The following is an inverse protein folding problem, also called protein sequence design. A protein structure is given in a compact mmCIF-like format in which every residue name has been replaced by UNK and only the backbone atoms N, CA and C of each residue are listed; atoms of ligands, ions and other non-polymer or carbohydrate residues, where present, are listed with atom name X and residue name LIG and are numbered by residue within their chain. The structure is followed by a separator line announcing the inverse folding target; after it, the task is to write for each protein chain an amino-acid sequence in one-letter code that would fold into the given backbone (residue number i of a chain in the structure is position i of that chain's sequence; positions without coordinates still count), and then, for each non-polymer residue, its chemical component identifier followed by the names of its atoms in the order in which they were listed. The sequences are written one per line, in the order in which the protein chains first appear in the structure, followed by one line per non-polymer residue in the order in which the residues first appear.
data_IF_693505205794
#
_entry.id   IF_693505205794
#
_cell.length_a   1.000
_cell.length_b   1.000
_cell.length_c   1.000
_cell.angle_alpha   90.00
_cell.angle_beta   90.00
_cell.angle_gamma   90.00
#
_symmetry.space_group_name_H-M   'P 1'
#
loop_
_entity.id
_entity.type
_entity.pdbx_description
1 polymer ?
#
# COMPACT_ATOMS: atom_id res chain seq x y z
N UNK A 1 -37.80 4.18 -8.97
CA UNK A 1 -38.52 2.47 -9.64
C UNK A 1 -37.34 1.98 -10.67
N UNK A 2 -36.48 0.82 -10.28
CA UNK A 2 -35.87 0.37 -10.95
C UNK A 2 -36.29 -0.90 -11.83
N UNK A 3 -36.83 -0.98 -13.43
CA UNK A 3 -37.85 -1.91 -13.58
C UNK A 3 -36.93 -2.86 -14.29
N UNK A 4 -35.24 -3.34 -14.04
CA UNK A 4 -34.40 -4.51 -14.43
C UNK A 4 -33.67 -4.90 -13.56
N UNK A 5 -34.21 -5.81 -13.14
CA UNK A 5 -33.01 -6.45 -11.38
C UNK A 5 -31.41 -6.47 -12.11
N UNK A 6 -30.86 -5.59 -12.29
CA UNK A 6 -29.09 -5.55 -12.31
C UNK A 6 -29.40 -4.96 -11.17
N UNK A 7 -29.33 -5.44 -9.83
CA UNK A 7 -29.08 -5.23 -8.38
C UNK A 7 -28.13 -4.36 -8.08
N UNK A 8 -28.62 -2.92 -7.52
CA UNK A 8 -27.22 -2.60 -7.32
C UNK A 8 -25.89 -3.34 -6.59
N UNK A 9 -25.21 -3.11 -7.16
CA UNK A 9 -23.84 -4.29 -6.49
C UNK A 9 -23.57 -3.44 -5.07
N UNK A 10 -24.07 -4.00 -4.16
CA UNK A 10 -23.62 -3.48 -2.95
C UNK A 10 -22.02 -3.08 -2.76
N UNK A 11 -22.24 -1.30 -1.84
CA UNK A 11 -20.69 -1.05 -2.09
C UNK A 11 -19.81 -1.84 -0.28
N UNK A 12 -18.91 -2.21 -0.48
CA UNK A 12 -18.34 -3.25 0.52
C UNK A 12 -17.06 -2.01 0.61
N UNK A 13 -16.98 -1.56 1.93
CA UNK A 13 -15.97 -0.58 2.13
C UNK A 13 -15.01 -1.37 3.00
N UNK A 14 -13.77 -0.89 3.56
CA UNK A 14 -13.03 -1.23 4.52
C UNK A 14 -12.38 0.29 4.97
N UNK A 15 -12.62 0.60 6.54
CA UNK A 15 -12.49 1.48 7.53
C UNK A 15 -11.12 0.85 8.14
N UNK A 16 -10.08 1.38 8.43
CA UNK A 16 -8.78 1.05 8.42
C UNK A 16 -8.43 2.06 10.09
N UNK A 17 -8.81 3.04 9.17
CA UNK A 17 -8.13 4.49 10.57
C UNK A 17 -9.83 4.99 10.98
N UNK A 18 -10.10 4.43 12.15
CA UNK A 18 -11.37 5.27 12.54
C UNK A 18 -10.96 6.31 13.31
N UNK A 19 -9.67 6.54 13.50
CA UNK A 19 -8.75 7.48 14.72
C UNK A 19 -8.05 8.74 13.29
N UNK A 20 -8.20 8.29 12.26
CA UNK A 20 -7.51 9.44 11.32
C UNK A 20 -6.23 9.41 11.71
N UNK A 21 -5.12 8.91 12.30
CA UNK A 21 -3.95 9.15 13.26
C UNK A 21 -3.21 8.17 12.41
N UNK A 22 -3.19 7.32 11.01
CA UNK A 22 -2.77 6.70 10.20
C UNK A 22 -2.06 7.51 9.06
N UNK A 23 -0.74 7.65 8.75
CA UNK A 23 0.18 8.08 8.06
C UNK A 23 -0.57 7.15 5.89
N UNK A 24 -0.88 8.20 5.48
CA UNK A 24 -1.28 7.79 4.14
C UNK A 24 -0.58 8.81 3.29
N UNK A 25 0.12 7.46 2.64
CA UNK A 25 0.85 7.66 1.12
C UNK A 25 0.28 7.71 -0.30
N UNK A 26 0.79 8.33 -1.19
CA UNK A 26 0.14 8.84 -2.76
C UNK A 26 1.11 7.27 -3.30
N UNK A 27 0.67 6.32 -3.39
CA UNK A 27 1.35 5.27 -4.68
C UNK A 27 0.60 5.11 -5.87
N UNK A 28 1.98 5.37 -6.75
CA UNK A 28 1.68 5.13 -8.42
C UNK A 28 1.27 3.64 -8.61
N UNK A 29 -0.37 3.73 -9.27
CA UNK A 29 -0.73 2.45 -9.59
C UNK A 29 -0.10 1.65 -10.44
N UNK A 30 0.03 3.00 -11.52
CA UNK A 30 0.45 2.37 -12.86
C UNK A 30 1.12 3.14 -13.69
N UNK A 31 2.47 3.40 -14.23
CA UNK A 31 3.30 4.24 -15.19
C UNK A 31 2.44 4.95 -16.29
N UNK A 32 1.55 4.55 -17.09
CA UNK A 32 1.01 5.04 -18.18
C UNK A 32 -0.13 5.96 -17.43
N UNK A 33 -0.69 6.02 -16.84
CA UNK A 33 -1.87 6.86 -16.84
C UNK A 33 -1.64 7.66 -15.66
N UNK A 34 -0.53 7.95 -14.93
CA UNK A 34 -0.64 8.63 -13.40
C UNK A 34 -1.48 8.35 -12.27
N UNK A 35 -1.81 7.29 -12.57
CA UNK A 35 -3.53 7.46 -11.44
C UNK A 35 -2.31 7.01 -10.23
N UNK A 36 -3.16 7.61 -9.09
CA UNK A 36 -2.20 7.29 -7.85
C UNK A 36 -3.51 7.64 -6.45
N UNK A 37 -3.16 6.80 -5.90
CA UNK A 37 -3.49 6.00 -4.72
C UNK A 37 -3.79 6.24 -3.37
N UNK A 38 -4.14 6.71 -2.48
CA UNK A 38 -3.66 7.12 -1.21
C UNK A 38 -3.92 5.81 -0.31
N UNK A 39 -2.80 4.87 0.14
CA UNK A 39 -3.04 3.93 0.70
C UNK A 39 -2.32 4.03 2.06
N UNK A 40 -3.22 3.39 3.45
CA UNK A 40 -2.66 3.31 5.14
C UNK A 40 -0.93 2.88 4.72
N UNK A 41 -0.24 3.59 5.96
CA UNK A 41 1.06 2.94 5.68
C UNK A 41 1.29 1.89 7.27
N UNK A 42 1.48 1.02 6.88
CA UNK A 42 1.76 -0.06 7.88
C UNK A 42 3.07 0.12 7.83
N UNK A 43 4.37 -0.62 8.98
CA UNK A 43 5.28 -1.22 9.60
C UNK A 43 5.11 -2.46 9.85
N UNK A 44 6.50 -3.42 9.82
CA UNK A 44 6.46 -4.84 10.27
C UNK A 44 6.02 -4.80 11.54
N UNK A 45 5.36 -6.15 11.79
CA UNK A 45 4.80 -6.80 13.15
C UNK A 45 3.53 -5.27 13.84
N UNK A 46 3.20 -4.55 12.92
CA UNK A 46 1.83 -3.87 13.17
C UNK A 46 0.73 -4.24 13.19
N UNK A 47 -0.11 -4.05 13.83
CA UNK A 47 -1.52 -4.92 13.76
C UNK A 47 -2.38 -3.88 12.79
N UNK A 48 -3.15 -5.02 12.18
CA UNK A 48 -3.55 -4.75 11.04
C UNK A 48 -5.12 -4.95 11.54
N UNK A 49 -6.23 -3.84 11.67
CA UNK A 49 -7.64 -3.53 12.30
C UNK A 49 -8.36 -2.47 12.06
N UNK A 50 -10.41 -2.86 11.74
CA UNK A 50 -10.58 -1.98 11.14
C UNK A 50 -12.22 -2.33 11.22
N UNK A 51 -13.11 -1.82 10.13
CA UNK A 51 -14.60 -1.92 10.30
C UNK A 51 -14.78 -2.03 8.96
N UNK A 52 -15.48 -2.83 8.63
CA UNK A 52 -16.36 -3.64 7.36
C UNK A 52 -17.42 -2.97 7.07
N UNK A 53 -17.64 -2.15 6.27
CA UNK A 53 -19.20 -1.53 6.35
C UNK A 53 -19.49 -2.21 5.15
N UNK A 54 -20.84 -2.81 4.61
CA UNK A 54 -21.72 -3.49 3.68
C UNK A 54 -23.28 -2.35 3.55
N UNK A 55 -23.36 -2.00 2.65
CA UNK A 55 -24.85 -1.24 2.48
C UNK A 55 -25.95 -2.30 1.81
N UNK A 56 -26.84 -1.82 1.35
CA UNK A 56 -28.01 -2.80 1.57
C UNK A 56 -28.06 -3.21 -0.02
N UNK A 57 -27.72 -4.35 -0.31
CA UNK A 57 -27.82 -4.73 -1.81
C UNK A 57 -26.61 -5.77 -2.00
N UNK A 58 -25.22 -6.18 -0.70
CA UNK A 58 -24.74 -6.85 -0.77
C UNK A 58 -25.17 -7.76 0.38
N UNK A 59 -25.56 -7.26 1.44
CA UNK A 59 -26.57 -7.84 3.04
C UNK A 59 -28.09 -7.11 2.86
N UNK A 60 -28.72 -8.20 3.50
CA UNK A 60 -30.24 -7.51 3.34
C UNK A 60 -29.95 -6.24 4.48
N UNK A 61 -29.35 -6.17 5.24
CA UNK A 61 -29.60 -4.88 6.29
C UNK A 61 -27.85 -4.03 6.05
N UNK A 62 -27.68 -3.17 6.20
CA UNK A 62 -26.74 -2.46 6.47
C UNK A 62 -25.89 -3.34 8.15
N UNK A 63 -24.65 -3.83 7.42
CA UNK A 63 -23.83 -4.65 8.73
C UNK A 63 -22.46 -4.43 8.64
N UNK A 64 -22.17 -3.91 10.05
CA UNK A 64 -20.73 -3.12 10.44
C UNK A 64 -20.29 -4.41 10.72
N UNK A 65 -18.65 -4.94 10.39
CA UNK A 65 -18.03 -6.30 11.19
C UNK A 65 -16.68 -5.83 11.30
N UNK A 66 -16.27 -5.67 12.60
CA UNK A 66 -15.07 -5.59 12.85
C UNK A 66 -14.31 -6.62 12.63
N UNK A 67 -13.20 -6.45 11.92
CA UNK A 67 -11.71 -7.10 12.03
C UNK A 67 -10.52 -6.63 12.82
N UNK A 68 -9.56 -7.72 13.28
CA UNK A 68 -8.78 -7.10 13.94
C UNK A 68 -7.16 -8.41 14.33
N UNK A 69 -6.01 -8.53 13.13
CA UNK A 69 -5.23 -9.09 13.07
C UNK A 69 -4.02 -8.47 13.85
N UNK A 70 -3.73 -9.34 14.86
CA UNK A 70 -2.56 -8.81 15.70
C UNK A 70 -1.30 -9.09 15.20
N UNK A 71 -0.17 -8.67 15.63
CA UNK A 71 1.29 -9.09 15.10
C UNK A 71 1.47 -9.23 13.77
N UNK A 72 0.81 -8.66 12.73
CA UNK A 72 1.28 -9.22 11.44
C UNK A 72 2.50 -9.19 10.66
N UNK A 73 2.81 -9.92 10.49
CA UNK A 73 4.16 -10.22 10.00
C UNK A 73 4.51 -9.61 7.89
N UNK A 74 5.19 -8.21 8.13
CA UNK A 74 4.91 -7.82 6.67
C UNK A 74 6.55 -7.55 6.45
N UNK A 75 7.19 -8.28 6.10
CA UNK A 75 8.95 -8.23 6.49
C UNK A 75 9.85 -7.71 5.05
N UNK A 76 8.93 -7.31 3.43
CA UNK A 76 9.42 -6.80 3.09
C UNK A 76 8.46 -5.16 2.51
N UNK A 77 9.24 -4.33 2.32
CA UNK A 77 8.64 -2.75 1.86
C UNK A 77 7.60 -3.01 0.49
N UNK A 78 6.27 -2.54 0.45
CA UNK A 78 5.44 -2.92 -0.99
C UNK A 78 6.21 -2.11 -2.09
N UNK A 79 6.72 -2.43 -3.11
CA UNK A 79 6.98 -2.04 -4.36
C UNK A 79 6.60 -1.97 -5.25
N UNK A 80 6.36 -0.94 -6.26
CA UNK A 80 5.80 -1.59 -7.68
C UNK A 80 6.97 -1.00 -8.52
N UNK A 81 7.10 -2.16 -9.79
CA UNK A 81 8.64 -1.84 -10.64
C UNK A 81 7.86 -2.70 -12.09
N UNK A 82 8.57 -2.08 -12.83
CA UNK A 82 8.63 -2.31 -13.93
C UNK A 82 8.14 -4.15 -14.28
N UNK A 83 8.99 -5.30 -13.81
CA UNK A 83 8.02 -6.44 -13.83
C UNK A 83 7.90 -6.94 -12.64
N UNK A 84 8.04 -6.18 -11.60
CA UNK A 84 7.87 -6.88 -10.07
C UNK A 84 7.02 -6.25 -9.66
N UNK A 85 5.67 -6.52 -8.75
CA UNK A 85 4.85 -5.75 -8.02
C UNK A 85 4.84 -6.64 -6.23
N UNK A 86 5.28 -5.92 -5.24
CA UNK A 86 5.29 -6.28 -4.30
C UNK A 86 4.05 -5.40 -3.58
N UNK A 87 2.82 -6.21 -3.34
CA UNK A 87 1.57 -5.57 -2.62
C UNK A 87 0.90 -6.27 -1.35
N UNK A 88 0.32 -6.03 -0.58
CA UNK A 88 -0.41 -6.43 0.76
C UNK A 88 -1.54 -5.68 0.57
N UNK A 89 -2.38 -6.79 0.73
CA UNK A 89 -3.98 -5.65 0.35
C UNK A 89 -4.77 -7.04 1.73
N UNK A 90 -6.16 -5.89 1.91
CA UNK A 90 -6.86 -6.89 2.71
C UNK A 90 -7.77 -7.35 1.35
N UNK A 91 -8.44 -9.00 1.48
CA UNK A 91 -9.60 -9.06 1.09
C UNK A 91 -10.50 -9.68 1.46
N UNK A 92 -11.92 -9.24 1.45
CA UNK A 92 -13.43 -9.66 1.75
C UNK A 92 -13.51 -10.68 0.91
N UNK A 93 -14.71 -11.77 1.04
CA UNK A 93 -14.89 -13.02 -0.12
C UNK A 93 -16.28 -13.32 0.81
N UNK A 94 -16.99 -12.61 -0.08
CA UNK A 94 -18.80 -12.78 0.69
C UNK A 94 -19.20 -14.21 -0.86
N UNK A 95 -19.35 -15.36 0.27
CA UNK A 95 -19.21 -16.67 -0.47
C UNK A 95 -20.89 -16.74 -0.68
N UNK A 96 -21.43 -16.73 -2.14
CA UNK A 96 -22.49 -16.67 -2.49
C UNK A 96 -22.70 -18.36 -3.30
N UNK A 97 -24.49 -18.34 -3.81
CA UNK A 97 -24.43 -19.57 -4.73
C UNK A 97 -24.08 -20.01 -5.59
N UNK A 98 -23.73 -18.29 -6.71
CA UNK A 98 -23.82 -18.44 -7.89
C UNK A 98 -22.33 -17.62 -8.09
N UNK A 99 -22.33 -16.83 -7.63
CA UNK A 99 -20.71 -15.65 -7.62
C UNK A 99 -20.63 -15.47 -6.55
N UNK A 100 -19.37 -15.47 -5.97
CA UNK A 100 -18.42 -14.83 -4.51
C UNK A 100 -18.36 -13.46 -5.18
N UNK A 101 -18.92 -12.50 -4.42
CA UNK A 101 -18.60 -10.79 -4.16
C UNK A 101 -17.04 -10.91 -3.37
N UNK A 102 -16.28 -10.07 -4.37
CA UNK A 102 -14.59 -10.06 -3.69
C UNK A 102 -14.40 -8.42 -3.61
N UNK A 103 -14.03 -7.88 -2.64
CA UNK A 103 -13.88 -6.66 -2.14
C UNK A 103 -12.08 -6.46 -1.85
N UNK A 104 -11.30 -5.56 -2.12
CA UNK A 104 -9.95 -6.14 -2.23
C UNK A 104 -9.12 -4.54 -1.46
N UNK A 105 -8.72 -4.04 -0.99
CA UNK A 105 -7.94 -2.72 -0.26
C UNK A 105 -6.65 -3.06 0.05
N UNK A 106 -5.96 -2.31 -0.79
CA UNK A 106 -4.74 -2.18 -1.00
C UNK A 106 -3.93 -1.32 -0.18
N UNK A 107 -3.01 -1.69 0.62
CA UNK A 107 -2.14 -1.02 1.96
C UNK A 107 -0.64 -0.95 1.52
N UNK A 108 0.02 0.03 2.22
CA UNK A 108 1.63 0.12 1.90
C UNK A 108 2.03 -0.11 2.80
N UNK A 109 3.63 -0.99 2.99
CA UNK A 109 4.00 -1.34 4.24
C UNK A 109 5.56 -0.77 3.99
N UNK A 110 6.59 0.08 4.76
CA UNK A 110 7.32 0.95 4.97
C UNK A 110 8.59 0.31 5.77
N UNK A 111 9.49 0.04 4.98
CA UNK A 111 10.34 -0.30 6.24
C UNK A 111 11.69 0.77 6.87
N UNK A 112 11.42 0.66 8.10
CA UNK A 112 12.29 2.10 8.86
C UNK A 112 13.72 0.87 8.72
N UNK A 113 14.68 1.80 7.96
CA UNK A 113 16.07 1.47 7.59
C UNK A 113 16.41 2.52 8.47
N UNK A 114 17.82 1.87 9.02
CA UNK A 114 18.48 2.53 9.99
C UNK A 114 20.02 3.10 8.99
N UNK A 115 20.12 4.07 8.76
CA UNK A 115 21.18 4.19 8.11
C UNK A 115 22.48 4.07 8.61
N UNK A 116 23.89 3.61 8.27
CA UNK A 116 24.74 3.62 9.21
C UNK A 116 25.53 4.86 9.67
N UNK A 117 25.87 5.42 10.84
CA UNK A 117 26.41 6.54 11.16
C UNK A 117 27.48 7.16 10.45
N UNK A 118 28.33 6.02 9.89
CA UNK A 118 29.92 6.42 9.20
C UNK A 118 29.41 7.04 7.86
N UNK A 119 29.09 7.95 7.90
CA UNK A 119 28.93 9.32 6.66
C UNK A 119 30.25 9.43 5.95
N UNK A 120 31.09 8.29 5.69
CA UNK A 120 32.34 8.66 4.53
C UNK A 120 31.73 9.13 3.14
N UNK A 121 32.38 10.41 3.06
CA UNK A 121 31.68 10.60 1.61
C UNK A 121 32.57 10.07 0.63
N UNK A 122 31.56 9.36 -0.36
CA UNK A 122 31.34 8.76 -1.54
C UNK A 122 32.79 9.54 -2.72
N UNK A 123 33.52 9.21 -3.22
CA UNK A 123 34.41 9.64 -4.13
C UNK A 123 34.51 8.25 -5.40
N UNK A 124 34.17 9.24 -6.40
CA UNK A 124 34.28 8.54 -7.58
C UNK A 124 35.31 9.28 -8.92
N UNK A 125 36.17 8.74 -9.30
CA UNK A 125 37.38 9.48 -10.42
C UNK A 125 37.20 8.76 -11.74
N UNK A 126 36.69 9.74 -12.86
CA UNK A 126 36.72 9.06 -14.07
C UNK A 126 37.72 10.24 -14.65
N UNK A 127 38.55 9.59 -15.82
CA UNK A 127 39.56 10.15 -16.45
C UNK A 127 40.33 9.14 -17.42
N UNK A 128 41.01 10.12 -18.03
CA UNK A 128 41.94 9.20 -19.70
C UNK A 128 43.29 9.65 -19.23
N UNK A 129 44.18 8.95 -19.42
CA UNK A 129 45.80 9.46 -18.44
C UNK A 129 46.03 10.27 -19.75
N UNK A 130 46.90 11.80 -18.87
CA UNK A 130 47.33 12.51 -19.72
C UNK A 130 46.69 13.10 -20.66
N UNK A 131 45.03 13.32 -20.15
CA UNK A 131 44.05 13.35 -20.92
C UNK A 131 42.96 14.45 -20.24
N UNK A 132 42.55 14.15 -19.22
CA UNK A 132 41.60 14.23 -18.79
C UNK A 132 41.17 13.44 -16.89
N UNK A 133 40.80 14.10 -15.79
CA UNK A 133 40.63 13.87 -14.82
C UNK A 133 39.21 14.53 -13.72
N UNK A 134 38.39 13.59 -13.87
CA UNK A 134 37.33 14.37 -13.28
C UNK A 134 36.84 13.64 -12.12
N UNK A 135 36.85 14.07 -10.75
CA UNK A 135 36.14 14.01 -9.04
C UNK A 135 35.18 14.21 -9.10
N UNK A 136 34.11 13.07 -8.30
CA UNK A 136 32.75 13.51 -7.99
C UNK A 136 32.96 13.11 -6.63
N UNK A 137 32.70 14.19 -5.44
CA UNK A 137 32.59 13.87 -4.21
C UNK A 137 31.08 13.96 -3.98
N UNK A 138 30.27 13.05 -3.47
CA UNK A 138 28.99 12.86 -2.68
C UNK A 138 29.21 12.59 -1.13
N UNK A 139 28.51 13.96 -0.33
CA UNK A 139 28.47 13.89 1.08
C UNK A 139 27.27 13.23 1.50
N UNK A 140 27.34 12.30 2.06
CA UNK A 140 25.79 11.47 2.46
C UNK A 140 24.82 12.79 3.37
N UNK A 141 23.76 13.12 2.88
CA UNK A 141 22.82 13.91 3.78
C UNK A 141 21.90 12.82 4.50
N UNK A 142 22.19 12.73 5.49
CA UNK A 142 21.01 12.11 6.91
C UNK A 142 19.72 12.92 7.08
N UNK A 143 18.81 12.99 6.23
CA UNK A 143 17.55 13.37 6.26
C UNK A 143 16.51 12.56 6.92
#
# INVERSE_FOLDING_TARGET
MDLLGLGSKGHIDFILDPQGQRKQIEVKLDDNNNKRSLQYTYYDGEDVGGSLIALPGELTENTSIDFHFPNVEKPYESYIGINVKLRYFLRLTIIRRFTNTIAERDICVQQLSQYPEINNSIKMEVGIEDCLHIEFILNHFNT
#
